data_IF_934518703673
#
_entry.id   IF_934518703673
#
_cell.length_a   1.000
_cell.length_b   1.000
_cell.length_c   1.000
_cell.angle_alpha   90.00
_cell.angle_beta   90.00
_cell.angle_gamma   90.00
#
_symmetry.space_group_name_H-M   'P 1'
#
loop_
_entity.id
_entity.type
_entity.pdbx_description
1 polymer ?
#
# COMPACT_ATOMS: atom_id res chain seq x y z
N UNK A 1 14.44 -7.43 15.85
CA UNK A 1 13.64 -6.18 14.60
C UNK A 1 14.52 -5.66 13.96
N UNK A 2 14.25 -5.38 12.76
CA UNK A 2 15.20 -5.12 11.90
C UNK A 2 15.68 -3.69 12.45
N UNK A 3 17.52 -3.24 12.15
CA UNK A 3 17.44 -2.28 12.92
C UNK A 3 17.44 -0.96 11.18
N UNK A 4 16.97 -1.19 10.57
CA UNK A 4 16.54 -1.09 9.40
C UNK A 4 15.78 0.48 9.60
N UNK A 5 16.57 1.85 9.10
CA UNK A 5 15.19 2.80 8.70
C UNK A 5 13.73 2.88 8.10
N UNK A 6 12.40 2.59 8.73
CA UNK A 6 11.49 2.60 8.16
C UNK A 6 11.26 3.23 6.65
N UNK A 7 11.06 2.90 5.64
CA UNK A 7 10.69 2.95 4.36
C UNK A 7 9.17 2.91 3.75
N UNK A 8 8.23 3.12 4.21
CA UNK A 8 6.89 3.13 3.98
C UNK A 8 6.65 3.35 3.00
N UNK A 9 5.76 2.65 2.35
CA UNK A 9 5.12 2.85 1.12
C UNK A 9 3.51 2.90 1.84
N UNK A 10 2.74 3.74 1.69
CA UNK A 10 1.62 3.79 1.65
C UNK A 10 -0.09 3.71 0.45
N UNK A 11 -0.47 2.71 0.72
CA UNK A 11 -1.57 2.43 -0.74
C UNK A 11 -3.22 3.06 -0.53
N UNK A 12 -3.69 3.72 -0.91
CA UNK A 12 -4.94 3.94 -0.56
C UNK A 12 -5.62 3.22 -1.54
N UNK A 13 -6.82 1.98 -1.33
CA UNK A 13 -7.80 1.84 -2.19
C UNK A 13 -9.13 2.73 -2.65
N UNK A 14 -9.77 3.17 -4.01
CA UNK A 14 -10.63 3.65 -3.80
C UNK A 14 -12.19 2.49 -3.80
N UNK A 15 -11.99 1.05 -4.65
CA UNK A 15 -12.45 0.26 -4.07
C UNK A 15 -13.86 0.14 -4.80
N UNK A 16 -13.68 0.97 -6.20
CA UNK A 16 -14.59 1.55 -6.97
C UNK A 16 -15.41 2.77 -6.64
N UNK A 17 -16.05 2.96 -5.88
CA UNK A 17 -16.97 3.91 -5.46
C UNK A 17 -16.77 4.13 -3.99
N UNK A 18 -17.08 2.40 -3.23
CA UNK A 18 -17.34 2.33 -2.35
C UNK A 18 -16.37 2.81 -0.89
N UNK A 19 -15.21 3.53 -1.30
CA UNK A 19 -14.30 4.01 -0.56
C UNK A 19 -14.20 6.08 -1.23
N UNK A 20 -13.85 5.63 -2.10
CA UNK A 20 -13.93 7.25 -3.02
C UNK A 20 -15.09 8.07 -3.22
N UNK A 21 -16.38 7.12 -2.97
CA UNK A 21 -17.50 7.81 -3.08
C UNK A 21 -17.87 8.49 -1.85
N UNK A 22 -17.01 8.50 -0.66
CA UNK A 22 -17.27 9.04 0.49
C UNK A 22 -16.05 9.51 1.44
N UNK A 23 -14.80 9.15 1.06
CA UNK A 23 -13.49 9.61 1.19
C UNK A 23 -13.23 10.12 0.26
N UNK A 24 -12.10 11.34 0.18
CA UNK A 24 -11.43 12.09 -0.43
C UNK A 24 -9.83 11.50 -0.38
N UNK A 25 -9.97 9.83 -1.39
CA UNK A 25 -8.34 9.44 -1.58
C UNK A 25 -7.65 9.80 -1.81
N UNK A 26 -7.73 11.08 -2.32
CA UNK A 26 -6.43 11.92 -3.14
C UNK A 26 -5.89 12.76 -1.71
N UNK A 27 -6.83 13.22 -1.42
CA UNK A 27 -6.20 14.15 0.03
C UNK A 27 -5.82 13.32 0.93
N UNK A 28 -5.58 12.13 1.27
CA UNK A 28 -5.72 11.05 2.39
C UNK A 28 -4.05 10.40 1.89
N UNK A 29 -3.74 9.98 0.50
CA UNK A 29 -2.30 10.20 -0.51
C UNK A 29 -1.49 11.13 -0.09
N UNK A 30 -2.15 12.73 -0.37
CA UNK A 30 -1.38 13.74 0.13
C UNK A 30 -0.80 13.74 1.36
N UNK A 31 -1.84 13.54 2.72
CA UNK A 31 -1.85 14.36 4.14
C UNK A 31 -0.40 12.48 4.58
N UNK A 32 -0.93 11.36 3.88
CA UNK A 32 -0.52 10.22 4.43
C UNK A 32 1.31 10.44 3.28
N UNK A 33 1.43 11.38 2.67
CA UNK A 33 2.82 11.20 1.96
C UNK A 33 3.61 12.57 3.04
N UNK A 34 2.99 13.13 4.16
CA UNK A 34 3.89 13.44 4.84
C UNK A 34 4.32 13.38 6.05
N UNK A 35 3.80 12.00 6.22
CA UNK A 35 3.98 11.32 7.79
C UNK A 35 5.43 11.39 7.52
N UNK A 36 6.50 10.66 8.72
CA UNK A 36 7.17 10.55 9.04
C UNK A 36 7.33 8.90 8.07
N UNK A 37 8.74 9.08 7.75
CA UNK A 37 9.40 7.41 7.17
C UNK A 37 8.36 6.94 5.83
N UNK A 38 7.30 7.66 5.33
CA UNK A 38 6.54 7.23 4.18
C UNK A 38 7.30 7.84 3.09
N UNK A 39 7.79 7.36 1.95
CA UNK A 39 8.70 6.91 0.87
C UNK A 39 7.67 7.31 -0.12
N UNK A 40 6.56 7.18 0.00
CA UNK A 40 5.77 6.87 -1.10
C UNK A 40 4.31 6.74 -0.64
N UNK A 41 3.48 7.50 -1.34
CA UNK A 41 2.13 7.62 -0.82
C UNK A 41 1.04 7.45 -2.38
N UNK A 42 0.44 6.67 -2.60
CA UNK A 42 -0.74 6.32 -3.96
C UNK A 42 -1.96 6.17 -3.89
N UNK A 43 -2.71 6.31 -4.52
CA UNK A 43 -4.27 6.40 -4.52
C UNK A 43 -4.47 5.42 -5.63
N UNK A 44 -5.42 4.15 -5.61
CA UNK A 44 -5.55 3.07 -6.65
C UNK A 44 -7.24 2.52 -6.96
N UNK A 45 -7.87 2.70 -8.02
CA UNK A 45 -9.17 2.13 -8.14
C UNK A 45 -9.28 1.02 -7.24
N UNK A 46 -8.44 -0.40 -7.57
CA UNK A 46 -8.63 -1.50 -6.63
C UNK A 46 -7.21 -2.10 -6.66
N UNK A 47 -7.12 -1.70 -5.23
CA UNK A 47 -5.46 -2.32 -4.99
C UNK A 47 -5.72 -3.95 -5.06
N UNK A 48 -6.31 -4.67 -4.58
CA UNK A 48 -6.25 -5.98 -4.60
C UNK A 48 -6.29 -6.84 -5.94
N UNK A 49 -6.65 -5.69 -7.25
CA UNK A 49 -6.56 -6.24 -8.80
C UNK A 49 -5.04 -6.85 -9.17
N UNK A 50 -5.17 -7.52 -9.99
CA UNK A 50 -3.44 -7.73 -10.75
C UNK A 50 -2.63 -6.67 -11.20
N UNK A 51 -3.28 -5.53 -11.63
CA UNK A 51 -2.51 -4.18 -11.72
C UNK A 51 -1.77 -3.32 -10.15
N UNK A 52 -3.11 -3.74 -9.19
CA UNK A 52 -3.22 -2.54 -8.20
C UNK A 52 -1.83 -3.58 -7.37
N UNK A 53 -2.00 -4.85 -7.12
CA UNK A 53 -0.78 -5.67 -6.52
C UNK A 53 0.44 -5.63 -7.52
N UNK A 54 0.54 -5.30 -9.15
CA UNK A 54 1.90 -4.83 -9.67
C UNK A 54 2.61 -3.76 -9.15
N UNK A 55 1.48 -2.62 -9.05
CA UNK A 55 2.12 -1.34 -8.20
C UNK A 55 2.18 -1.38 -6.99
N UNK A 56 2.24 -2.20 -6.47
CA UNK A 56 3.01 -2.23 -5.07
C UNK A 56 4.51 -2.88 -5.29
N UNK A 57 4.62 -3.95 -5.81
CA UNK A 57 5.48 -4.75 -6.14
C UNK A 57 6.41 -3.77 -6.85
N UNK A 58 5.97 -3.11 -7.73
CA UNK A 58 7.30 -1.61 -8.47
C UNK A 58 7.56 -0.68 -7.08
N UNK A 59 6.72 -0.21 -6.76
CA UNK A 59 6.53 0.29 -5.84
C UNK A 59 8.15 0.40 -4.93
N UNK A 60 7.67 -1.06 -3.99
CA UNK A 60 8.78 -1.78 -3.19
C UNK A 60 9.95 -1.97 -3.84
N UNK A 61 10.25 -1.86 -5.30
CA UNK A 61 11.53 -2.14 -5.74
C UNK A 61 12.28 -1.09 -6.16
N UNK A 62 11.34 0.24 -6.84
CA UNK A 62 12.10 1.59 -7.03
C UNK A 62 12.61 2.40 -5.87
N UNK A 63 11.91 2.22 -4.71
CA UNK A 63 11.82 2.94 -3.65
C UNK A 63 12.77 2.01 -2.32
N UNK A 64 13.00 1.19 -2.62
CA UNK A 64 13.49 0.15 -2.00
C UNK A 64 12.94 0.36 -0.55
N UNK A 65 11.68 -0.05 -0.20
CA UNK A 65 10.32 0.23 0.39
C UNK A 65 10.58 -1.31 1.37
N UNK A 66 10.94 -1.08 2.83
CA UNK A 66 10.84 -1.69 4.24
C UNK A 66 9.69 -2.66 4.51
N UNK A 67 8.79 -1.38 4.62
CA UNK A 67 6.81 -1.61 4.72
C UNK A 67 6.25 -1.00 4.31
N UNK A 68 4.69 -2.09 4.41
CA UNK A 68 4.24 -1.72 3.19
C UNK A 68 2.55 -0.95 4.23
N UNK A 69 2.23 -0.27 3.94
CA UNK A 69 0.72 0.02 4.51
C UNK A 69 -0.47 0.23 3.43
N UNK A 70 -1.83 -0.93 3.73
CA UNK A 70 -2.55 -0.84 2.42
C UNK A 70 -4.23 -0.36 3.26
N UNK A 71 -4.34 1.22 3.03
CA UNK A 71 -5.67 1.64 3.38
C UNK A 71 -6.83 1.05 2.39
N UNK A 72 -7.58 -0.30 2.81
CA UNK A 72 -8.74 -0.46 2.10
C UNK A 72 -9.97 -1.15 2.70
N UNK A 73 -10.03 -2.38 2.05
CA UNK A 73 -11.11 -3.47 3.18
C UNK A 73 -10.84 -3.28 3.87
N UNK A 74 -11.31 -4.98 4.91
CA UNK A 74 -11.31 -5.45 5.95
C UNK A 74 -9.58 -6.66 6.15
N UNK A 75 -8.95 -6.64 6.59
CA UNK A 75 -7.85 -7.76 6.78
C UNK A 75 -8.30 -9.05 6.36
N UNK A 76 -9.49 -9.35 7.14
CA UNK A 76 -9.83 -10.84 6.86
C UNK A 76 -10.10 -10.98 5.50
N UNK A 77 -10.39 -10.41 4.42
CA UNK A 77 -10.90 -10.45 3.11
C UNK A 77 -9.41 -10.56 2.55
N UNK A 78 -8.75 -9.70 2.71
CA UNK A 78 -7.31 -9.26 1.52
C UNK A 78 -5.91 -9.24 2.13
N UNK A 79 -5.67 -10.12 3.40
CA UNK A 79 -4.55 -9.92 3.96
C UNK A 79 -3.43 -11.00 3.12
N UNK A 80 -4.25 -12.08 3.11
CA UNK A 80 -3.19 -13.53 3.02
C UNK A 80 -2.78 -12.54 1.09
N UNK A 81 -3.67 -11.87 -0.17
CA UNK A 81 -3.44 -11.41 -1.08
C UNK A 81 -1.89 -10.28 -0.83
N UNK A 82 -2.31 -9.40 0.17
CA UNK A 82 -1.22 -8.50 0.02
C UNK A 82 0.27 -9.13 0.83
N UNK A 83 -0.01 -10.30 2.12
CA UNK A 83 0.87 -10.54 1.95
C UNK A 83 1.57 -11.45 0.80
N UNK A 84 0.92 -11.83 0.21
CA UNK A 84 1.59 -13.24 -0.98
C UNK A 84 2.20 -11.61 -2.24
N UNK A 85 1.56 -10.48 -2.06
CA UNK A 85 2.50 -9.28 -2.65
C UNK A 85 3.68 -9.33 -2.50
N UNK A 86 4.06 -9.14 -0.95
CA UNK A 86 5.02 -8.17 0.17
C UNK A 86 6.14 -9.64 -0.68
N UNK A 87 5.64 -11.08 -0.44
CA UNK A 87 6.55 -12.09 -0.76
C UNK A 87 7.12 -12.06 -2.05
N UNK A 88 6.69 -12.02 -2.89
CA UNK A 88 6.65 -12.18 -4.24
C UNK A 88 7.55 -10.56 -4.60
N UNK A 89 7.63 -9.43 -4.22
CA UNK A 89 8.40 -8.09 -3.91
C UNK A 89 9.69 -8.60 -3.11
N UNK A 90 9.62 -9.64 -2.00
CA UNK A 90 11.32 -10.54 -1.38
C UNK A 90 10.54 -9.72 -0.21
N UNK A 91 9.76 -9.22 0.26
CA UNK A 91 9.50 -8.50 1.30
C UNK A 91 8.98 -9.51 2.77
N UNK A 92 9.27 -9.14 4.04
CA UNK A 92 8.13 -9.78 4.85
C UNK A 92 7.06 -9.77 5.04
N UNK A 93 6.79 -10.75 4.88
CA UNK A 93 4.85 -10.58 4.95
C UNK A 93 4.47 -10.31 6.33
N UNK A 94 4.91 -9.93 6.94
CA UNK A 94 4.67 -9.67 8.57
C UNK A 94 5.64 -8.07 8.78
#
# INVERSE_FOLDING_TARGET
MSEEEPRVGVFICHCGFNIAGVVDVARVAEEAARLPDVVVAEHYPYMCSEPGQALIEERIREHGLNRVVVAACSPAMHEPTFRSVLARAGLNPY
#
